data_IF_858625306508
#
_entry.id   IF_858625306508
#
_cell.length_a   1.000
_cell.length_b   1.000
_cell.length_c   1.000
_cell.angle_alpha   90.00
_cell.angle_beta   90.00
_cell.angle_gamma   90.00
#
_symmetry.space_group_name_H-M   'P 1'
#
loop_
_entity.id
_entity.type
_entity.pdbx_description
1 polymer ?
#
# COMPACT_ATOMS: atom_id res chain seq x y z
N UNK A 1 -15.02 -24.38 28.89
CA UNK A 1 -15.32 -24.71 27.70
C UNK A 1 -16.25 -24.61 26.66
N UNK A 2 -17.60 -25.08 26.48
CA UNK A 2 -18.50 -24.59 26.06
C UNK A 2 -18.62 -22.56 26.09
N UNK A 3 -18.91 -22.49 27.29
CA UNK A 3 -19.45 -20.89 27.78
C UNK A 3 -18.37 -20.51 27.23
N UNK A 4 -17.11 -20.91 27.27
CA UNK A 4 -15.42 -19.56 26.95
C UNK A 4 -15.95 -19.77 25.49
N UNK A 5 -16.54 -21.05 24.62
CA UNK A 5 -16.00 -20.62 23.03
C UNK A 5 -17.72 -20.38 22.41
N UNK A 6 -18.65 -20.20 23.49
CA UNK A 6 -19.76 -19.11 22.84
C UNK A 6 -19.61 -17.54 23.51
N UNK A 7 -18.81 -17.14 24.47
CA UNK A 7 -18.39 -15.98 24.71
C UNK A 7 -17.68 -15.52 23.66
N UNK A 8 -16.49 -15.97 23.02
CA UNK A 8 -15.41 -16.22 22.27
C UNK A 8 -16.33 -15.96 20.53
N UNK A 9 -16.99 -16.49 20.32
CA UNK A 9 -18.00 -16.63 18.93
C UNK A 9 -19.10 -15.40 19.06
N UNK A 10 -19.50 -14.75 19.84
CA UNK A 10 -20.25 -13.69 20.55
C UNK A 10 -19.18 -12.41 20.55
N UNK A 11 -18.12 -12.57 20.68
CA UNK A 11 -17.13 -11.50 20.72
C UNK A 11 -16.58 -11.13 19.51
N UNK A 12 -16.61 -12.08 18.68
CA UNK A 12 -15.93 -12.47 16.95
C UNK A 12 -17.36 -11.63 16.28
N UNK A 13 -18.63 -12.28 16.61
CA UNK A 13 -19.79 -11.40 15.73
C UNK A 13 -19.39 -9.73 16.13
N UNK A 14 -19.35 -9.85 17.04
CA UNK A 14 -19.87 -8.08 17.41
C UNK A 14 -18.46 -7.28 16.95
N UNK A 15 -17.02 -7.88 17.00
CA UNK A 15 -16.09 -7.09 16.18
C UNK A 15 -16.38 -7.44 14.48
N UNK A 16 -17.02 -8.19 14.50
CA UNK A 16 -17.01 -8.40 12.59
C UNK A 16 -18.19 -7.09 12.73
N UNK A 17 -19.13 -7.33 12.96
CA UNK A 17 -20.71 -5.78 12.91
C UNK A 17 -19.98 -4.51 13.25
N UNK A 18 -19.11 -4.83 14.29
CA UNK A 18 -18.98 -2.86 14.12
C UNK A 18 -17.65 -2.95 12.93
N UNK A 19 -16.72 -3.19 12.45
CA UNK A 19 -15.72 -3.26 11.47
C UNK A 19 -16.76 -3.17 9.91
N UNK A 20 -17.79 -4.37 9.75
CA UNK A 20 -18.49 -3.70 8.67
C UNK A 20 -19.41 -2.33 8.44
N UNK A 21 -19.92 -2.25 9.94
CA UNK A 21 -20.01 -0.51 10.05
C UNK A 21 -19.18 0.58 9.32
N UNK A 22 -17.77 0.43 10.19
CA UNK A 22 -17.32 1.58 10.04
C UNK A 22 -16.86 1.49 8.25
N UNK A 23 -16.15 0.06 8.00
CA UNK A 23 -16.44 0.04 6.33
C UNK A 23 -17.08 0.92 5.18
N UNK A 24 -18.58 0.68 5.98
CA UNK A 24 -19.16 1.10 5.02
C UNK A 24 -19.37 2.66 5.47
N UNK A 25 -19.08 3.16 6.51
CA UNK A 25 -18.91 4.40 6.39
C UNK A 25 -17.38 4.52 5.13
N UNK A 26 -16.49 4.20 5.66
CA UNK A 26 -14.86 4.60 4.82
C UNK A 26 -15.27 3.93 3.54
N UNK A 27 -15.62 3.22 2.86
CA UNK A 27 -16.17 2.88 1.47
C UNK A 27 -16.21 3.93 0.29
N UNK A 28 -17.76 4.78 0.92
CA UNK A 28 -18.22 6.20 0.33
C UNK A 28 -16.84 7.42 0.70
N UNK A 29 -16.00 7.18 1.43
CA UNK A 29 -15.01 8.52 1.61
C UNK A 29 -14.00 7.42 0.57
N UNK A 30 -13.61 6.33 0.54
CA UNK A 30 -12.45 5.96 -0.45
C UNK A 30 -13.10 6.29 -1.61
N UNK A 31 -14.57 6.06 -2.02
CA UNK A 31 -15.38 6.20 -3.63
C UNK A 31 -14.85 7.70 -3.84
N UNK A 32 -15.48 8.41 -2.95
CA UNK A 32 -15.05 9.65 -3.02
C UNK A 32 -13.44 9.99 -3.82
N UNK A 33 -12.46 9.50 -2.64
CA UNK A 33 -11.32 9.76 -3.19
C UNK A 33 -11.04 9.45 -4.74
N UNK A 34 -11.26 8.12 -5.04
CA UNK A 34 -11.09 7.47 -5.93
C UNK A 34 -11.76 8.48 -7.25
N UNK A 35 -12.76 9.04 -7.47
CA UNK A 35 -13.47 10.32 -8.22
C UNK A 35 -12.97 11.70 -8.32
N UNK A 36 -11.78 11.99 -6.72
CA UNK A 36 -11.55 13.32 -7.08
C UNK A 36 -9.93 13.33 -7.09
N UNK A 37 -8.95 12.64 -7.25
CA UNK A 37 -8.16 12.03 -7.61
C UNK A 37 -7.15 13.45 -8.15
N UNK A 38 -6.41 14.08 -7.44
CA UNK A 38 -5.77 14.94 -8.60
C UNK A 38 -4.14 14.55 -8.64
N UNK A 39 -3.72 14.25 -7.81
CA UNK A 39 -2.14 13.65 -7.83
C UNK A 39 -1.80 12.59 -7.35
N UNK A 40 -0.27 12.12 -7.18
CA UNK A 40 -0.05 10.59 -6.73
C UNK A 40 -0.35 10.72 -5.27
N UNK A 41 -0.31 11.55 -4.91
CA UNK A 41 0.12 11.47 -2.93
C UNK A 41 -1.52 10.77 -2.94
N UNK A 42 -2.50 11.48 -3.65
CA UNK A 42 -4.14 10.80 -3.48
C UNK A 42 -4.19 9.49 -3.93
N UNK A 43 -3.27 8.74 -4.66
CA UNK A 43 -3.14 7.24 -5.27
C UNK A 43 -2.76 6.54 -3.92
N UNK A 44 -1.30 7.20 -3.11
CA UNK A 44 -0.96 6.83 -1.82
C UNK A 44 -1.96 6.39 -0.53
N UNK A 45 -3.10 7.62 -0.25
CA UNK A 45 -3.55 7.37 0.37
C UNK A 45 -4.38 6.34 0.20
N UNK A 46 -5.14 6.20 -1.03
CA UNK A 46 -6.01 5.61 -1.22
C UNK A 46 -5.25 4.18 -1.22
N UNK A 47 -4.46 3.54 -1.47
CA UNK A 47 -3.53 2.21 -1.54
C UNK A 47 -3.62 1.88 -0.15
N UNK A 48 -3.08 2.99 0.91
CA UNK A 48 -3.10 2.47 2.18
C UNK A 48 -4.23 2.31 2.87
N UNK A 49 -5.02 3.03 2.48
CA UNK A 49 -7.02 2.93 3.36
C UNK A 49 -7.57 1.14 2.98
N UNK A 50 -7.39 1.29 1.32
CA UNK A 50 -7.71 -0.40 1.09
C UNK A 50 -6.95 -1.75 1.65
N UNK A 51 -5.22 -1.12 1.53
CA UNK A 51 -4.44 -2.24 2.51
C UNK A 51 -4.84 -2.01 3.75
N UNK A 52 -5.00 -1.09 4.76
CA UNK A 52 -5.90 -1.40 5.97
C UNK A 52 -6.93 -2.56 6.07
N UNK A 53 -7.61 -2.35 5.37
CA UNK A 53 -8.93 -3.07 4.96
C UNK A 53 -9.02 -3.78 4.96
N UNK A 54 -7.64 -4.80 4.01
CA UNK A 54 -7.46 -5.85 3.21
C UNK A 54 -6.98 -6.67 4.71
N UNK A 55 -5.96 -5.70 5.37
CA UNK A 55 -5.47 -7.10 6.51
C UNK A 55 -6.75 -6.65 7.87
N UNK A 56 -7.41 -5.99 7.94
CA UNK A 56 -8.87 -6.01 9.02
C UNK A 56 -9.29 -7.29 8.76
N UNK A 57 -9.90 -7.07 7.63
CA UNK A 57 -10.82 -8.27 6.97
C UNK A 57 -10.36 -9.69 6.83
N UNK A 58 -8.72 -10.15 6.08
CA UNK A 58 -8.01 -11.30 6.78
C UNK A 58 -7.89 -11.81 8.28
N UNK A 59 -8.18 -10.63 9.20
CA UNK A 59 -7.84 -10.75 10.51
C UNK A 59 -9.64 -11.42 11.33
N UNK A 60 -10.20 -11.00 10.15
CA UNK A 60 -11.71 -11.55 11.11
C UNK A 60 -12.22 -12.45 9.94
N UNK A 61 -12.04 -12.77 9.29
CA UNK A 61 -12.35 -13.93 8.34
C UNK A 61 -13.91 -13.34 7.60
N UNK A 62 -14.25 -12.36 7.77
CA UNK A 62 -15.45 -11.89 7.60
C UNK A 62 -15.24 -12.01 5.47
N UNK A 63 -15.67 -13.32 4.87
CA UNK A 63 -15.77 -13.46 3.25
C UNK A 63 -17.04 -12.39 2.57
N UNK A 64 -18.00 -11.85 3.30
CA UNK A 64 -18.73 -11.00 2.67
C UNK A 64 -18.16 -9.69 1.90
N UNK A 65 -17.84 -9.06 3.42
CA UNK A 65 -16.99 -7.70 3.09
C UNK A 65 -16.09 -7.53 2.36
N UNK A 66 -15.15 -8.74 1.89
CA UNK A 66 -14.14 -9.59 1.53
C UNK A 66 -14.48 -8.94 -0.15
N UNK A 67 -15.57 -9.32 -0.16
CA UNK A 67 -16.20 -9.14 -2.27
C UNK A 67 -16.06 -7.83 -2.42
N UNK A 68 -16.92 -7.02 -1.23
CA UNK A 68 -16.87 -5.60 -1.52
C UNK A 68 -15.72 -4.87 -1.90
N UNK A 69 -15.15 -5.34 -1.10
CA UNK A 69 -13.23 -4.43 -0.91
C UNK A 69 -13.04 -4.78 -2.04
N UNK A 70 -13.24 -6.30 -2.60
CA UNK A 70 -12.16 -6.68 -4.15
C UNK A 70 -12.84 -5.73 -5.23
N UNK A 71 -14.26 -5.93 -5.39
CA UNK A 71 -14.47 -4.76 -6.15
C UNK A 71 -13.97 -3.24 -6.28
N UNK A 72 -13.79 -2.82 -5.00
CA UNK A 72 -13.61 -1.75 -4.30
C UNK A 72 -12.18 -1.20 -4.96
N UNK A 73 -11.01 -2.43 -5.15
CA UNK A 73 -9.80 -2.73 -5.17
C UNK A 73 -9.33 -2.50 -7.12
N UNK A 74 -11.25 -3.45 -7.49
CA UNK A 74 -11.20 -3.21 -9.18
C UNK A 74 -11.32 -2.35 -9.34
N UNK A 75 -12.22 -0.93 -8.94
CA UNK A 75 -12.67 0.31 -9.11
C UNK A 75 -11.10 1.00 -8.99
N UNK A 76 -10.39 0.98 -7.99
CA UNK A 76 -9.24 1.82 -8.06
C UNK A 76 -8.13 0.95 -8.68
N UNK A 77 -7.90 0.49 -9.17
CA UNK A 77 -6.95 0.23 -10.17
C UNK A 77 -7.52 0.54 -11.75
N UNK A 78 -8.31 0.30 -11.62
CA UNK A 78 -9.45 0.64 -12.80
C UNK A 78 -8.98 1.90 -13.41
N UNK A 79 -8.87 2.93 -12.14
CA UNK A 79 -8.86 4.06 -12.05
C UNK A 79 -7.59 4.47 -12.49
N UNK A 80 -6.95 4.22 -11.68
CA UNK A 80 -5.06 4.50 -11.16
C UNK A 80 -4.41 4.26 -12.83
N UNK A 81 -4.98 3.41 -13.71
CA UNK A 81 -4.72 2.53 -14.76
C UNK A 81 -4.66 4.11 -15.92
N UNK A 82 -5.83 4.55 -15.94
CA UNK A 82 -6.34 5.62 -16.87
C UNK A 82 -5.68 7.39 -16.30
N UNK A 83 -5.33 6.97 -14.74
CA UNK A 83 -4.21 7.75 -14.47
C UNK A 83 -2.91 8.26 -14.62
N UNK A 84 -2.38 6.98 -14.66
CA UNK A 84 -0.84 6.71 -15.42
C UNK A 84 -1.02 6.96 -16.39
N UNK A 85 -1.86 6.13 -17.45
CA UNK A 85 -1.91 6.68 -18.96
C UNK A 85 -1.86 7.85 -19.38
N UNK A 86 -2.41 8.75 -18.45
CA UNK A 86 -2.64 9.98 -18.84
C UNK A 86 -1.09 11.25 -18.21
N UNK A 87 -1.07 10.94 -17.40
CA UNK A 87 0.52 11.53 -16.70
C UNK A 87 1.93 10.63 -16.82
N UNK A 88 2.55 9.69 -16.67
CA UNK A 88 3.56 8.39 -17.51
C UNK A 88 4.44 9.22 -18.38
N UNK A 89 3.44 9.72 -19.62
CA UNK A 89 4.53 10.11 -20.78
C UNK A 89 4.82 11.73 -20.15
N UNK A 90 4.08 12.07 -19.55
CA UNK A 90 5.12 13.50 -18.91
C UNK A 90 6.00 13.45 -18.31
N UNK A 91 5.49 12.72 -17.15
CA UNK A 91 6.75 12.50 -16.32
C UNK A 91 7.91 11.81 -16.48
N UNK A 92 7.94 10.80 -17.72
CA UNK A 92 9.62 10.41 -18.09
C UNK A 92 9.98 11.39 -18.72
N UNK A 93 9.66 12.41 -19.48
CA UNK A 93 10.45 13.81 -19.93
C UNK A 93 10.77 15.08 -19.13
N UNK A 94 9.57 15.00 -17.83
CA UNK A 94 9.88 16.76 -17.18
C UNK A 94 10.42 16.03 -15.87
N UNK A 95 11.40 16.87 -15.18
CA UNK A 95 12.21 16.90 -14.16
C UNK A 95 11.56 16.62 -12.55
N UNK A 96 9.96 17.29 -12.67
CA UNK A 96 9.51 17.84 -11.25
C UNK A 96 8.63 16.40 -11.14
N UNK A 97 8.83 15.08 -11.47
CA UNK A 97 8.47 13.62 -11.24
C UNK A 97 8.29 13.61 -9.89
N UNK A 98 7.36 12.17 -9.84
CA UNK A 98 6.98 11.85 -8.58
C UNK A 98 8.31 11.05 -8.36
N UNK A 99 8.16 10.25 -7.28
CA UNK A 99 9.55 9.81 -6.97
C UNK A 99 9.31 8.42 -7.56
N UNK A 100 10.35 7.68 -8.27
CA UNK A 100 10.44 6.75 -9.24
C UNK A 100 11.40 5.85 -9.15
N UNK A 101 11.83 4.31 -9.64
CA UNK A 101 12.25 3.81 -9.22
C UNK A 101 14.02 3.95 -9.27
N UNK A 102 14.51 4.65 -10.50
CA UNK A 102 15.97 5.00 -10.45
C UNK A 102 16.25 6.19 -9.40
N UNK A 103 15.37 7.17 -8.81
CA UNK A 103 15.46 7.78 -8.14
C UNK A 103 15.75 7.49 -6.36
N UNK A 104 15.57 6.01 -6.59
CA UNK A 104 15.85 5.01 -4.91
C UNK A 104 17.05 5.38 -4.06
N UNK A 105 18.01 4.79 -5.12
CA UNK A 105 19.58 5.04 -4.70
C UNK A 105 19.90 6.45 -4.65
N UNK A 106 19.80 7.12 -5.14
CA UNK A 106 20.08 8.77 -4.97
C UNK A 106 19.81 9.19 -4.09
N UNK A 107 18.35 9.08 -3.89
CA UNK A 107 17.75 10.43 -2.96
C UNK A 107 17.99 9.11 -1.08
N UNK A 108 17.96 7.65 -1.24
CA UNK A 108 17.95 7.18 0.43
C UNK A 108 19.46 6.31 0.56
N UNK A 109 20.15 6.16 -0.47
CA UNK A 109 21.09 5.73 -0.15
C UNK A 109 22.49 6.48 -0.46
N UNK A 110 22.62 7.24 -1.51
CA UNK A 110 23.59 8.03 -1.99
C UNK A 110 24.22 8.84 -1.24
N UNK A 111 23.16 9.74 -0.20
CA UNK A 111 23.14 10.56 0.58
C UNK A 111 23.89 10.50 1.88
N UNK A 112 23.88 8.87 2.40
CA UNK A 112 24.60 7.99 3.80
C UNK A 112 26.00 7.88 3.20
N UNK A 113 26.08 7.30 2.45
CA UNK A 113 27.36 7.00 2.11
C UNK A 113 28.01 8.00 1.61
N UNK A 114 27.87 9.12 1.05
CA UNK A 114 28.42 10.92 1.31
C UNK A 114 28.64 10.61 2.34
N UNK A 115 28.06 10.87 3.48
CA UNK A 115 28.41 10.86 5.17
C UNK A 115 29.28 9.72 5.58
N UNK A 116 29.12 9.02 5.08
CA UNK A 116 30.14 7.97 5.71
C UNK A 116 29.44 7.15 6.60
N UNK A 117 28.07 7.03 6.64
CA UNK A 117 27.15 5.97 7.32
C UNK A 117 27.08 4.57 6.70
N UNK A 118 26.91 3.83 7.67
CA UNK A 118 26.70 2.41 7.30
C UNK A 118 25.62 1.95 6.72
N UNK A 119 25.56 1.82 5.77
CA UNK A 119 24.27 1.41 4.64
C UNK A 119 24.24 0.08 4.68
N UNK A 120 22.93 -0.59 4.64
CA UNK A 120 22.24 -1.90 4.37
C UNK A 120 21.47 -1.93 4.06
N UNK A 121 21.33 -2.45 2.37
CA UNK A 121 19.98 -1.92 1.12
C UNK A 121 19.62 -3.54 0.72
N UNK A 122 18.57 -3.86 1.39
CA UNK A 122 17.08 -4.94 1.23
C UNK A 122 16.22 -4.81 0.18
N UNK A 123 16.63 -5.86 -0.81
CA UNK A 123 15.93 -5.24 -1.73
C UNK A 123 15.14 -6.62 -1.57
N UNK A 124 13.39 -6.65 -1.43
CA UNK A 124 12.61 -7.80 -1.50
C UNK A 124 11.50 -7.37 -2.50
N UNK A 125 11.54 -8.81 -3.62
CA UNK A 125 10.81 -8.54 -4.91
C UNK A 125 9.77 -9.11 -4.43
N UNK A 126 8.66 -8.94 -5.26
CA UNK A 126 7.00 -9.21 -5.06
C UNK A 126 7.08 -8.95 -3.64
N UNK A 127 7.43 -8.52 -2.55
CA UNK A 127 6.79 -8.10 -1.17
C UNK A 127 5.71 -7.06 -1.30
N UNK A 128 4.26 -7.56 -1.10
CA UNK A 128 3.15 -6.37 -0.94
C UNK A 128 3.15 -5.28 0.43
N UNK A 129 2.36 -4.76 0.15
CA UNK A 129 2.10 -3.43 1.10
C UNK A 129 1.85 -3.82 2.32
N UNK A 130 0.34 -4.87 2.19
CA UNK A 130 -0.37 -5.60 3.54
C UNK A 130 0.88 -6.37 4.40
N UNK A 131 1.71 -7.25 3.62
CA UNK A 131 2.96 -7.76 3.93
C UNK A 131 3.87 -7.39 5.18
N UNK A 132 3.92 -6.38 4.05
CA UNK A 132 5.38 -4.90 4.85
C UNK A 132 4.46 -4.67 5.94
N UNK A 133 3.08 -4.08 5.92
CA UNK A 133 2.43 -3.68 7.26
C UNK A 133 2.50 -4.53 8.35
N UNK A 134 1.58 -5.88 7.68
CA UNK A 134 1.82 -6.91 8.96
C UNK A 134 2.90 -7.54 9.60
N UNK A 135 4.46 -7.21 9.15
CA UNK A 135 5.46 -6.94 9.96
C UNK A 135 5.85 -6.32 10.40
N UNK A 136 5.83 -4.93 10.07
CA UNK A 136 5.89 -3.52 10.69
C UNK A 136 6.11 -3.83 12.48
N UNK A 137 4.67 -4.11 12.89
CA UNK A 137 5.26 -4.26 14.51
C UNK A 137 6.02 -5.12 15.16
N UNK A 138 6.02 -6.20 14.45
CA UNK A 138 7.53 -6.92 15.22
C UNK A 138 8.96 -6.28 14.67
N UNK A 139 9.05 -5.81 13.74
CA UNK A 139 10.03 -4.87 13.08
C UNK A 139 10.41 -3.88 13.67
N UNK A 140 9.52 -2.95 14.24
CA UNK A 140 9.46 -1.87 15.21
C UNK A 140 10.00 -2.27 16.26
N UNK A 141 10.50 -3.36 16.98
CA UNK A 141 10.86 -3.99 18.32
C UNK A 141 12.28 -3.28 17.99
N UNK A 142 13.37 -3.63 16.76
CA UNK A 142 14.64 -3.47 16.59
C UNK A 142 15.16 -2.22 15.42
N UNK A 143 13.95 -1.56 14.90
CA UNK A 143 14.21 -0.72 14.12
C UNK A 143 13.32 0.64 13.98
N UNK A 144 13.71 2.16 13.81
CA UNK A 144 12.92 3.20 13.71
C UNK A 144 12.43 2.90 11.59
N UNK A 145 11.16 3.15 11.44
CA UNK A 145 10.52 2.89 10.25
C UNK A 145 10.06 4.42 10.13
N UNK A 146 10.65 4.72 8.94
CA UNK A 146 10.22 5.51 8.03
C UNK A 146 9.63 5.35 6.56
N UNK A 147 8.59 5.44 5.80
CA UNK A 147 7.83 4.57 4.88
C UNK A 147 7.91 5.67 3.75
N UNK A 148 8.25 5.57 2.75
CA UNK A 148 7.54 6.32 1.25
C UNK A 148 7.47 5.50 0.09
N UNK A 149 6.46 6.45 -1.01
CA UNK A 149 5.85 5.25 -1.54
C UNK A 149 6.95 5.43 -2.72
N UNK A 150 7.48 5.33 -3.82
CA UNK A 150 7.69 5.27 -5.07
C UNK A 150 6.96 4.78 -6.67
N UNK A 151 6.85 4.98 -7.63
CA UNK A 151 6.48 4.64 -8.74
C UNK A 151 7.66 3.54 -9.30
N UNK A 152 6.99 2.81 -9.81
CA UNK A 152 8.10 1.59 -10.74
C UNK A 152 7.77 2.57 -11.98
N UNK A 153 9.32 2.25 -12.70
CA UNK A 153 9.04 2.36 -14.00
C UNK A 153 8.47 1.70 -15.04
N UNK A 154 7.85 1.61 -15.72
CA UNK A 154 7.18 0.81 -17.29
C UNK A 154 7.65 0.34 -18.14
N UNK A 155 7.97 -1.27 -18.27
CA UNK A 155 6.82 -2.25 -17.84
C UNK A 155 7.37 -2.36 -16.34
N UNK A 156 6.21 -2.51 -15.37
CA UNK A 156 6.70 -3.11 -14.33
C UNK A 156 7.22 -4.58 -13.54
N UNK A 157 7.37 -5.47 -14.63
CA UNK A 157 8.30 -6.61 -15.23
C UNK A 157 9.72 -6.29 -14.18
N UNK A 158 9.92 -7.36 -13.46
CA UNK A 158 11.20 -7.37 -12.38
C UNK A 158 12.57 -7.32 -13.40
N UNK A 159 12.49 -7.34 -15.17
CA UNK A 159 13.61 -7.29 -15.61
C UNK A 159 13.82 -5.73 -15.61
N UNK A 160 12.89 -5.17 -15.75
CA UNK A 160 13.24 -2.81 -15.95
C UNK A 160 13.14 -2.60 -14.96
N UNK A 161 11.60 -2.63 -14.27
CA UNK A 161 11.60 -1.79 -12.83
C UNK A 161 12.55 -1.92 -11.63
N UNK A 162 12.70 -3.56 -11.37
CA UNK A 162 13.83 -3.81 -10.46
C UNK A 162 15.57 -3.56 -10.82
N UNK A 163 15.81 -3.29 -11.97
CA UNK A 163 16.99 -3.05 -12.43
C UNK A 163 17.25 -1.18 -12.49
N UNK A 164 16.07 -0.64 -12.68
CA UNK A 164 16.01 0.88 -12.83
C UNK A 164 16.46 1.42 -11.51
N UNK A 165 16.14 0.72 -10.39
CA UNK A 165 16.76 1.09 -8.61
C UNK A 165 18.30 1.27 -8.93
N UNK A 166 18.77 0.53 -9.68
CA UNK A 166 20.30 0.74 -10.02
C UNK A 166 20.91 1.21 -10.96
N UNK A 167 20.16 1.70 -11.72
CA UNK A 167 20.77 2.43 -12.87
C UNK A 167 21.13 4.14 -13.11
#
# INVERSE_FOLDING_TARGET
>A
ILIACKNALESHKIKSEYAAKDYLHTFKEISQNIDNVECIEDWYNIMDDLTDWSINFDNLGDHGLGQLLDEQWAEANRRFTQFIEKNYPVWINDRDLPLMSPDVLPKFVQKHLENNDKVVLILMDCLRADQLKAMTPQLSQFFHFESEYCLSILPTATPYSRNAIFS
#
